data_IF_752282402838
#
_entry.id   IF_752282402838
#
_cell.length_a   1.000
_cell.length_b   1.000
_cell.length_c   1.000
_cell.angle_alpha   90.00
_cell.angle_beta   90.00
_cell.angle_gamma   90.00
#
_symmetry.space_group_name_H-M   'P 1'
#
loop_
_entity.id
_entity.type
_entity.pdbx_description
1 polymer ?
#
# COMPACT_ATOMS: atom_id res chain seq x y z
N UNK A 1 -7.98 -0.48 -14.47
CA UNK A 1 -8.51 -0.18 -13.28
C UNK A 1 -7.16 1.27 -12.24
N UNK A 2 -7.95 2.16 -12.14
CA UNK A 2 -7.64 2.73 -11.28
C UNK A 2 -6.74 2.10 -9.86
N UNK A 3 -5.74 1.96 -9.64
CA UNK A 3 -4.71 1.42 -8.47
C UNK A 3 -4.57 2.59 -7.22
N UNK A 4 -5.11 1.81 -5.80
CA UNK A 4 -4.30 2.09 -4.98
C UNK A 4 -3.92 1.41 -3.88
N UNK A 5 -2.54 2.06 -3.61
CA UNK A 5 -1.56 1.14 -2.36
C UNK A 5 -1.97 1.63 -1.39
N UNK A 6 -1.82 1.05 -0.10
CA UNK A 6 -1.83 1.39 1.23
C UNK A 6 -0.62 0.83 2.30
N UNK A 7 0.35 1.88 2.67
CA UNK A 7 1.35 0.83 3.57
C UNK A 7 1.27 1.53 4.90
N UNK A 8 1.49 1.49 5.79
CA UNK A 8 1.69 1.56 7.61
C UNK A 8 2.24 0.91 8.13
N UNK A 9 2.57 1.03 9.70
CA UNK A 9 3.07 0.15 10.51
C UNK A 9 1.13 -0.14 11.05
N UNK A 10 0.42 0.42 11.30
CA UNK A 10 -1.02 -0.05 11.47
C UNK A 10 -1.93 0.78 10.39
N UNK A 11 -3.49 0.19 10.64
CA UNK A 11 -4.28 0.85 9.69
C UNK A 11 -4.28 0.18 8.42
N UNK A 12 -3.51 -0.25 7.79
CA UNK A 12 -3.70 -0.63 6.78
C UNK A 12 -4.30 -2.02 6.04
N UNK A 13 -5.01 -3.13 6.30
CA UNK A 13 -6.16 -3.49 6.33
C UNK A 13 -7.29 -2.77 6.69
N UNK A 14 -7.79 -2.47 7.37
CA UNK A 14 -8.80 -1.42 7.75
C UNK A 14 -9.26 -0.22 6.85
N UNK A 15 -7.90 0.51 6.28
CA UNK A 15 -8.18 1.33 5.41
C UNK A 15 -8.13 0.54 3.66
N UNK A 16 -7.69 -0.21 3.58
CA UNK A 16 -8.01 -1.56 1.99
C UNK A 16 -9.53 -1.75 2.40
N UNK A 17 -9.87 -2.28 3.47
CA UNK A 17 -11.15 -2.97 3.32
C UNK A 17 -12.29 -1.70 3.22
N UNK A 18 -12.10 -0.26 4.19
CA UNK A 18 -12.80 0.62 3.83
C UNK A 18 -12.76 1.50 2.60
N UNK A 19 -11.75 1.62 2.10
CA UNK A 19 -11.61 2.07 0.18
C UNK A 19 -12.16 0.92 0.10
N UNK A 20 -11.91 -0.49 -0.02
CA UNK A 20 -12.77 -1.36 -0.82
C UNK A 20 -14.75 -1.38 -0.54
N UNK A 21 -15.35 -1.25 0.48
CA UNK A 21 -16.62 -0.74 0.97
C UNK A 21 -17.15 0.27 0.19
N UNK A 22 -16.68 1.21 0.54
CA UNK A 22 -16.66 2.86 -0.22
C UNK A 22 -16.92 2.74 -1.64
N UNK A 23 -15.70 2.78 -2.02
CA UNK A 23 -15.96 1.95 -4.24
C UNK A 23 -16.83 1.13 -4.75
N UNK A 24 -17.05 0.06 -3.59
CA UNK A 24 -17.94 -0.98 -4.47
C UNK A 24 -19.14 -0.53 -4.05
N UNK A 25 -19.60 0.73 -3.77
CA UNK A 25 -20.72 1.04 -3.74
C UNK A 25 -21.13 1.70 -5.23
N UNK A 26 -20.29 2.06 -5.89
CA UNK A 26 -19.85 2.67 -7.36
C UNK A 26 -19.69 1.81 -8.44
N UNK A 27 -18.70 1.18 -8.21
CA UNK A 27 -17.81 0.37 -9.21
C UNK A 27 -17.52 -0.68 -8.86
N UNK A 28 -16.40 -1.30 -10.09
CA UNK A 28 -16.10 -2.79 -10.06
C UNK A 28 -14.88 -2.97 -9.01
N UNK A 29 -14.29 -3.10 -7.77
CA UNK A 29 -13.45 -3.49 -7.44
C UNK A 29 -12.64 -4.70 -6.88
N UNK A 30 -11.56 -4.73 -7.25
CA UNK A 30 -10.62 -5.47 -6.28
C UNK A 30 -9.88 -5.12 -5.44
N UNK A 31 -9.35 -6.20 -4.41
CA UNK A 31 -8.95 -6.01 -3.52
C UNK A 31 -8.29 -7.42 -3.23
N UNK A 32 -7.07 -7.40 -2.81
CA UNK A 32 -6.37 -8.91 -1.26
C UNK A 32 -7.67 -9.08 -0.76
N UNK A 33 -8.03 -10.69 -0.70
CA UNK A 33 -9.01 -11.41 -0.28
C UNK A 33 -8.73 -10.90 1.40
N UNK A 34 -7.13 -11.36 2.06
CA UNK A 34 -6.41 -11.35 3.31
C UNK A 34 -5.62 -10.01 3.15
N UNK A 35 -5.01 -10.38 4.43
CA UNK A 35 -3.54 -9.69 4.63
C UNK A 35 -2.65 -10.07 3.77
N UNK A 36 -2.34 -10.24 2.37
CA UNK A 36 -1.92 -10.96 1.54
C UNK A 36 -0.78 -9.44 0.62
N UNK A 37 0.03 -9.09 1.44
CA UNK A 37 0.60 -8.13 1.36
C UNK A 37 2.28 -7.62 1.59
N UNK A 38 2.91 -9.01 1.39
CA UNK A 38 3.95 -9.44 0.69
C UNK A 38 4.65 -9.68 -0.52
N UNK A 39 6.07 -10.49 -0.51
CA UNK A 39 6.16 -10.91 -2.02
C UNK A 39 5.60 -11.72 -2.71
N UNK A 40 4.38 -13.18 -2.27
CA UNK A 40 3.94 -13.70 -2.34
C UNK A 40 2.07 -12.96 -2.68
N UNK A 41 1.99 -12.43 -1.65
CA UNK A 41 0.85 -11.88 -1.62
C UNK A 41 0.10 -10.60 -2.36
N UNK A 42 0.93 -9.92 -3.04
CA UNK A 42 0.74 -8.84 -4.00
C UNK A 42 0.74 -9.03 -5.26
N UNK A 43 2.17 -9.86 -5.50
CA UNK A 43 1.68 -10.58 -7.64
C UNK A 43 0.45 -11.07 -7.06
N UNK A 44 0.35 -12.36 -6.17
CA UNK A 44 -0.42 -13.32 -6.79
C UNK A 44 -2.39 -12.45 -6.88
N UNK A 45 -2.50 -11.03 -5.69
CA UNK A 45 -3.53 -10.21 -5.92
C UNK A 45 -3.43 -10.04 -7.08
N UNK A 46 -2.09 -8.86 -8.18
CA UNK A 46 -2.32 -8.99 -9.34
C UNK A 46 -2.57 -9.20 -10.00
N UNK A 47 -1.86 -11.00 -9.98
CA UNK A 47 -2.74 -11.89 -11.36
C UNK A 47 -3.69 -12.01 -11.45
N UNK A 48 -4.55 -12.40 -9.94
CA UNK A 48 -5.86 -12.49 -10.22
C UNK A 48 -6.95 -11.61 -10.53
N UNK A 49 -6.68 -10.13 -10.52
CA UNK A 49 -7.14 -8.44 -10.96
C UNK A 49 -8.22 -8.93 -12.30
N UNK A 50 -9.40 -8.95 -12.31
CA UNK A 50 -10.34 -8.89 -13.49
C UNK A 50 -9.79 -7.65 -14.20
N UNK A 51 -10.03 -8.20 -15.45
CA UNK A 51 -9.33 -7.02 -16.41
C UNK A 51 -11.04 -6.11 -16.53
N UNK A 52 -11.99 -6.48 -16.20
CA UNK A 52 -13.04 -5.77 -16.09
C UNK A 52 -13.33 -4.63 -14.45
N UNK A 53 -12.20 -4.63 -13.67
CA UNK A 53 -12.10 -3.81 -12.63
C UNK A 53 -12.10 -2.52 -12.96
N UNK A 54 -13.10 -1.50 -12.14
CA UNK A 54 -12.56 0.07 -12.37
C UNK A 54 -11.74 0.19 -10.75
N UNK A 55 -11.44 -0.27 -10.38
CA UNK A 55 -10.23 0.16 -9.45
C UNK A 55 -9.72 -1.10 -8.55
N UNK A 56 -8.59 -1.01 -8.21
CA UNK A 56 -7.68 -2.08 -7.80
C UNK A 56 -7.03 -1.45 -6.03
N UNK A 57 -6.92 -2.19 -4.98
CA UNK A 57 -6.55 -1.72 -3.67
C UNK A 57 -5.96 -2.44 -3.25
N UNK A 58 -4.52 -2.46 -3.52
CA UNK A 58 -3.14 -3.17 -2.75
C UNK A 58 -2.64 -3.30 -1.38
N UNK A 59 -2.89 -4.01 -0.42
CA UNK A 59 -1.91 -3.65 0.86
C UNK A 59 -0.91 -4.08 0.47
N UNK A 60 0.28 -3.05 0.90
CA UNK A 60 1.51 -3.38 1.07
C UNK A 60 2.26 -3.26 2.22
N UNK A 61 3.05 -4.51 2.63
CA UNK A 61 3.95 -4.53 4.00
C UNK A 61 5.27 -4.88 3.54
N UNK A 62 6.21 -4.59 4.49
CA UNK A 62 7.56 -4.94 4.64
C UNK A 62 8.00 -5.46 6.09
N UNK A 63 8.91 -6.51 5.87
CA UNK A 63 9.67 -6.23 7.20
C UNK A 63 11.25 -6.00 7.31
N UNK A 64 11.75 -5.90 5.76
CA UNK A 64 12.85 -5.06 5.91
C UNK A 64 13.29 -4.07 4.71
N UNK A 65 14.31 -2.99 4.88
CA UNK A 65 14.44 -2.22 3.86
C UNK A 65 14.38 -2.72 2.74
N UNK A 66 13.71 -2.10 1.29
CA UNK A 66 14.08 -2.36 0.30
C UNK A 66 12.82 -3.58 -0.28
N UNK A 67 11.88 -3.84 0.77
CA UNK A 67 11.06 -4.96 0.51
C UNK A 67 9.78 -4.16 -0.54
N UNK A 68 9.72 -2.94 -0.17
CA UNK A 68 8.45 -2.51 -0.89
C UNK A 68 8.59 -2.09 -1.97
N UNK A 69 9.62 -1.29 -2.65
CA UNK A 69 10.47 -0.95 -3.96
C UNK A 69 9.60 -2.13 -4.86
N UNK A 70 10.10 -2.96 -4.82
CA UNK A 70 9.68 -4.21 -6.43
C UNK A 70 8.22 -4.47 -6.03
N UNK A 71 7.53 -4.64 -4.81
CA UNK A 71 6.28 -4.70 -5.30
C UNK A 71 5.30 -3.11 -5.68
N UNK A 72 6.03 -1.94 -5.78
CA UNK A 72 5.17 -1.03 -5.59
C UNK A 72 5.36 -1.11 -7.55
N UNK A 73 6.65 -1.41 -7.57
CA UNK A 73 6.89 -1.06 -9.25
C UNK A 73 6.10 -2.14 -10.24
N UNK A 74 5.82 -2.97 -9.78
CA UNK A 74 5.12 -4.26 -10.37
C UNK A 74 3.56 -3.70 -10.38
N UNK A 75 2.89 -3.03 -9.17
CA UNK A 75 1.24 -2.83 -9.01
C UNK A 75 1.18 -1.05 -9.62
N UNK A 76 2.41 -0.43 -10.05
CA UNK A 76 1.58 1.05 -10.35
C UNK A 76 1.02 1.61 -10.08
N UNK A 77 1.01 2.30 -8.76
CA UNK A 77 -0.69 2.73 -8.38
C UNK A 77 -0.49 4.25 -8.91
N UNK A 78 -2.04 4.45 -8.90
CA UNK A 78 -2.14 6.11 -9.28
C UNK A 78 -2.41 6.62 -8.01
N UNK A 79 -2.70 6.35 -6.84
CA UNK A 79 -2.83 6.54 -5.54
C UNK A 79 -1.91 5.72 -4.44
N UNK A 80 -1.09 6.64 -3.78
CA UNK A 80 -0.35 5.97 -2.91
C UNK A 80 -0.81 6.23 -1.01
N UNK A 81 -0.98 5.56 -0.48
CA UNK A 81 -0.98 5.95 1.13
C UNK A 81 -0.17 5.28 2.05
N UNK A 82 0.24 6.15 2.62
CA UNK A 82 0.77 5.87 4.30
C UNK A 82 0.37 6.08 5.60
N UNK A 83 -0.31 5.14 6.20
CA UNK A 83 -1.49 5.62 7.33
C UNK A 83 -0.81 6.33 8.92
N UNK A 84 0.17 5.35 8.99
CA UNK A 84 0.86 5.70 10.29
C UNK A 84 2.48 5.23 9.90
N UNK A 85 3.44 5.92 10.93
CA UNK A 85 4.82 5.50 11.26
C UNK A 85 4.65 4.73 12.59
N UNK A 86 5.23 3.72 12.88
CA UNK A 86 5.12 3.36 14.05
C UNK A 86 5.98 2.37 14.24
N UNK A 87 6.68 2.25 15.68
CA UNK A 87 7.72 1.02 16.26
C UNK A 87 6.78 -0.02 15.61
N UNK A 88 6.67 -1.29 14.31
CA UNK A 88 6.61 -2.32 14.03
C UNK A 88 8.00 -3.06 14.22
N UNK A 89 7.86 -3.84 13.83
CA UNK A 89 9.15 -5.06 13.17
C UNK A 89 10.40 -3.82 13.39
N UNK A 90 10.54 -3.71 14.73
CA UNK A 90 11.77 -3.42 15.39
C UNK A 90 13.04 -3.82 15.74
N UNK A 91 12.73 -5.44 15.64
CA UNK A 91 14.13 -6.04 15.15
C UNK A 91 15.04 -5.75 14.12
N UNK A 92 14.23 -4.80 13.07
CA UNK A 92 14.99 -4.99 12.00
C UNK A 92 15.00 -3.79 11.04
N UNK A 93 14.82 -2.65 12.24
CA UNK A 93 15.11 -1.35 12.03
C UNK A 93 15.69 -0.68 12.91
N UNK A 94 16.53 0.60 12.89
CA UNK A 94 17.49 1.43 14.02
C UNK A 94 16.27 2.30 14.69
N UNK A 95 15.56 2.96 14.17
CA UNK A 95 14.66 3.77 14.66
C UNK A 95 13.70 4.11 13.85
N UNK A 96 12.73 5.04 14.22
CA UNK A 96 11.62 5.11 13.39
C UNK A 96 11.82 5.90 11.98
N UNK A 97 12.33 6.44 11.95
CA UNK A 97 13.36 7.25 10.35
C UNK A 97 13.46 5.97 9.31
N UNK A 98 14.09 5.13 9.90
CA UNK A 98 14.27 3.86 8.93
C UNK A 98 13.33 3.36 8.44
N UNK A 99 12.08 3.41 9.36
CA UNK A 99 10.81 2.90 9.22
C UNK A 99 10.18 3.94 8.22
N UNK A 100 10.41 4.87 8.47
CA UNK A 100 9.97 6.19 7.14
C UNK A 100 10.22 6.14 6.26
N UNK A 101 11.97 5.86 6.12
CA UNK A 101 12.71 5.64 4.45
C UNK A 101 11.58 4.33 4.30
N UNK A 102 11.85 3.49 4.62
CA UNK A 102 11.53 2.03 4.33
C UNK A 102 9.93 2.14 3.47
N UNK A 103 9.20 3.29 4.62
CA UNK A 103 7.29 3.03 4.09
C UNK A 103 7.26 3.72 2.91
N UNK A 104 8.17 4.66 2.95
CA UNK A 104 8.33 6.17 1.45
C UNK A 104 8.59 5.36 0.33
N UNK A 105 9.29 3.97 0.26
CA UNK A 105 9.63 2.98 -1.18
C UNK A 105 8.18 2.93 -1.73
N UNK A 106 6.83 3.20 -0.78
CA UNK A 106 5.74 2.53 -1.65
C UNK A 106 5.80 3.90 -3.06
N UNK A 107 6.07 5.10 -2.69
CA UNK A 107 5.90 6.16 -3.78
C UNK A 107 6.84 5.81 -5.14
N UNK A 108 7.86 4.87 -4.75
CA UNK A 108 8.16 4.73 -6.33
C UNK A 108 7.56 4.12 -7.48
N UNK A 109 6.73 3.75 -6.82
CA UNK A 109 5.90 3.10 -7.90
C UNK A 109 4.76 3.95 -8.80
N UNK A 110 4.34 5.17 -8.18
CA UNK A 110 3.68 6.24 -8.14
C UNK A 110 3.36 6.52 -9.48
N UNK A 111 2.38 6.75 -10.33
CA UNK A 111 2.13 6.84 -11.71
C UNK A 111 2.70 8.63 -11.97
N UNK A 112 3.25 9.13 -13.21
CA UNK A 112 2.82 10.23 -13.23
C UNK A 112 1.78 11.16 -13.28
N UNK A 113 1.08 12.06 -12.38
CA UNK A 113 0.12 12.58 -12.01
C UNK A 113 -0.73 12.12 -10.58
N UNK A 114 -0.35 11.17 -10.18
CA UNK A 114 -0.48 10.29 -9.33
C UNK A 114 -0.80 10.81 -8.01
N UNK A 115 -1.44 10.92 -6.88
CA UNK A 115 -1.69 11.35 -5.66
C UNK A 115 -0.85 10.62 -4.69
N UNK A 116 0.10 11.46 -3.57
CA UNK A 116 0.89 10.81 -2.36
C UNK A 116 -0.77 11.12 -0.97
N UNK A 117 -0.75 10.37 -0.15
CA UNK A 117 -1.44 10.62 0.70
C UNK A 117 -0.67 9.76 2.07
N UNK A 118 -0.59 11.25 2.92
CA UNK A 118 0.37 11.09 3.88
C UNK A 118 -0.76 11.19 5.24
N UNK A 119 -0.02 11.25 6.31
CA UNK A 119 -0.74 11.41 7.90
C UNK A 119 0.07 13.14 8.24
N UNK A 120 -0.67 13.89 8.32
CA UNK A 120 -0.59 14.94 8.41
C UNK A 120 0.15 15.27 9.75
N UNK A 121 -0.11 14.31 10.80
CA UNK A 121 -0.40 14.60 12.45
C UNK A 121 1.10 13.82 12.98
N UNK A 122 1.63 13.02 11.34
CA UNK A 122 2.98 12.51 11.76
C UNK A 122 4.43 13.02 12.02
N UNK A 123 5.01 14.11 12.70
CA UNK A 123 6.26 14.40 12.54
C UNK A 123 7.36 14.34 11.47
N UNK A 124 7.02 13.07 10.66
CA UNK A 124 7.96 12.97 9.44
C UNK A 124 7.23 12.53 8.04
N UNK A 125 6.46 13.47 7.69
CA UNK A 125 5.82 14.04 6.99
C UNK A 125 6.81 14.75 5.60
#
# INVERSE_FOLDING_TARGET
ARIIAVTGSAGKTTTKEALRHVLSAVSKVHASAQSFNNHWGVPLTLARMPQDCDYAVFEIGMNHPGEISPLVRMVRPHVAIVTMIAAAHLGFFKNLDEIAKAKAEIFEGLEPGGAAVLNRDDQRW
#
